data_IF_795117989748
#
_entry.id   IF_795117989748
#
_cell.length_a   1.000
_cell.length_b   1.000
_cell.length_c   1.000
_cell.angle_alpha   90.00
_cell.angle_beta   90.00
_cell.angle_gamma   90.00
#
_symmetry.space_group_name_H-M   'P 1'
#
loop_
_entity.id
_entity.type
_entity.pdbx_description
1 polymer ?
#
# COMPACT_ATOMS: atom_id res chain seq x y z
N UNK A 1 -42.30 -14.87 20.14
CA UNK A 1 -41.37 -14.27 19.83
C UNK A 1 -40.10 -14.39 19.73
N UNK A 2 -39.64 -15.10 18.35
CA UNK A 2 -38.64 -15.56 18.37
C UNK A 2 -37.83 -14.44 17.90
N UNK A 3 -36.37 -13.78 18.12
CA UNK A 3 -35.44 -13.47 18.53
C UNK A 3 -34.40 -14.07 17.52
N UNK A 4 -34.23 -13.91 15.91
CA UNK A 4 -33.61 -14.33 15.20
C UNK A 4 -32.28 -13.65 15.33
N UNK A 5 -31.39 -14.69 16.26
CA UNK A 5 -29.90 -13.85 15.94
C UNK A 5 -28.99 -14.38 15.24
N UNK A 6 -29.55 -13.93 14.07
CA UNK A 6 -28.43 -14.67 12.49
C UNK A 6 -27.33 -13.84 11.87
N UNK A 7 -27.61 -12.26 12.75
CA UNK A 7 -26.66 -11.42 11.94
C UNK A 7 -25.47 -11.14 11.74
N UNK A 8 -24.81 -12.06 12.92
CA UNK A 8 -23.47 -12.04 13.08
C UNK A 8 -22.60 -13.34 12.33
N UNK A 9 -23.32 -14.08 11.96
CA UNK A 9 -22.60 -15.29 11.85
C UNK A 9 -21.95 -15.36 10.01
N UNK A 10 -22.68 -14.21 9.54
CA UNK A 10 -22.13 -14.16 7.94
C UNK A 10 -21.12 -13.32 7.61
N UNK A 11 -20.91 -12.15 8.35
CA UNK A 11 -19.70 -11.91 8.14
C UNK A 11 -18.30 -12.55 8.86
N UNK A 12 -18.44 -13.31 9.91
CA UNK A 12 -17.34 -13.81 9.96
C UNK A 12 -17.15 -15.15 9.17
N UNK A 13 -17.99 -15.73 8.25
CA UNK A 13 -17.95 -16.80 7.45
C UNK A 13 -17.80 -16.32 6.05
N UNK A 14 -17.93 -15.16 5.80
CA UNK A 14 -17.08 -13.90 4.58
C UNK A 14 -16.15 -13.70 4.95
N UNK A 15 -15.41 -13.66 6.04
CA UNK A 15 -13.90 -13.08 6.31
C UNK A 15 -13.28 -14.89 6.25
N UNK A 16 -13.89 -15.70 6.60
CA UNK A 16 -13.01 -17.35 7.13
C UNK A 16 -13.08 -17.67 5.61
N UNK A 17 -14.09 -17.78 4.53
CA UNK A 17 -14.43 -18.42 3.31
C UNK A 17 -13.05 -18.85 2.26
N UNK A 18 -12.13 -17.88 2.34
CA UNK A 18 -11.39 -17.97 0.92
C UNK A 18 -10.03 -18.18 1.25
N UNK A 19 -9.60 -19.40 1.32
CA UNK A 19 -8.61 -19.53 0.64
C UNK A 19 -7.54 -19.36 0.02
N UNK A 20 -7.76 -19.11 -1.27
CA UNK A 20 -7.39 -18.43 -2.44
C UNK A 20 -7.27 -16.69 -2.08
N UNK A 21 -7.72 -16.17 -1.36
CA UNK A 21 -7.46 -14.76 -1.03
C UNK A 21 -6.04 -14.46 0.00
N UNK A 22 -5.65 -15.54 0.72
CA UNK A 22 -4.49 -15.44 1.64
C UNK A 22 -3.54 -15.51 0.60
N UNK A 23 -3.94 -16.71 -0.63
CA UNK A 23 -2.92 -16.68 -1.63
C UNK A 23 -2.65 -15.47 -2.55
N UNK A 24 -3.71 -15.20 -2.82
CA UNK A 24 -3.79 -13.23 -3.97
C UNK A 24 -2.97 -12.16 -2.61
N UNK A 25 -3.29 -12.16 -1.38
CA UNK A 25 -2.42 -11.04 -0.81
C UNK A 25 -1.06 -11.35 -0.94
N UNK A 26 -0.78 -12.69 -0.78
CA UNK A 26 1.34 -13.09 -0.36
C UNK A 26 1.80 -12.73 -1.80
N UNK A 27 0.77 -13.23 -2.88
CA UNK A 27 1.67 -12.93 -4.51
C UNK A 27 0.95 -11.84 -4.57
N UNK A 28 0.63 -10.75 -4.17
CA UNK A 28 0.79 -9.09 -4.95
C UNK A 28 1.97 -8.45 -3.82
N UNK A 29 1.80 -8.99 -2.55
CA UNK A 29 3.23 -8.57 -1.69
C UNK A 29 4.41 -9.06 -1.95
N UNK A 30 4.34 -10.04 -2.76
CA UNK A 30 5.86 -10.90 -2.77
C UNK A 30 6.18 -10.24 -4.15
N UNK A 31 4.78 -10.12 -5.37
CA UNK A 31 5.39 -9.25 -6.69
C UNK A 31 6.08 -8.04 -6.60
N UNK A 32 5.18 -7.27 -5.41
CA UNK A 32 5.60 -5.77 -5.56
C UNK A 32 6.83 -5.91 -5.02
N UNK A 33 7.61 -6.13 -3.81
CA UNK A 33 8.33 -6.59 -2.97
C UNK A 33 9.63 -7.24 -4.19
N UNK A 34 9.69 -8.06 -4.96
CA UNK A 34 10.37 -8.82 -6.19
C UNK A 34 10.69 -6.87 -6.82
N UNK A 35 9.68 -6.67 -7.50
CA UNK A 35 9.69 -5.61 -8.56
C UNK A 35 10.26 -4.28 -7.78
N UNK A 36 10.09 -3.76 -6.71
CA UNK A 36 10.71 -2.92 -6.18
C UNK A 36 12.28 -3.30 -5.94
N UNK A 37 12.84 -4.56 -5.52
CA UNK A 37 13.87 -4.78 -5.29
C UNK A 37 14.84 -4.76 -7.02
N UNK A 38 13.94 -5.46 -8.00
CA UNK A 38 14.75 -5.27 -9.37
C UNK A 38 14.39 -3.55 -9.64
N UNK A 39 13.99 -2.64 -9.46
CA UNK A 39 14.40 -1.13 -9.53
C UNK A 39 15.12 -0.88 -8.28
N UNK A 40 15.91 -1.15 -7.99
CA UNK A 40 17.11 -0.97 -6.89
C UNK A 40 16.52 -0.32 -5.14
N UNK A 41 15.46 -0.71 -4.96
CA UNK A 41 14.97 -0.07 -3.57
C UNK A 41 15.36 -0.65 -2.57
N UNK A 42 15.49 -0.17 -1.56
CA UNK A 42 16.43 -0.90 -0.43
C UNK A 42 15.39 -0.89 1.06
N UNK A 43 15.99 -1.99 1.84
CA UNK A 43 14.70 -2.48 2.57
C UNK A 43 14.17 -1.11 3.61
N UNK A 44 15.72 -0.42 3.83
CA UNK A 44 15.11 1.05 4.74
C UNK A 44 15.99 1.69 3.84
N UNK A 45 16.09 3.26 5.23
CA UNK A 45 16.72 4.54 4.49
C UNK A 45 18.28 4.16 3.99
N UNK A 46 18.64 4.39 2.91
CA UNK A 46 19.11 4.26 2.13
C UNK A 46 20.24 5.57 2.39
N UNK A 47 20.03 7.05 3.52
CA UNK A 47 21.07 7.25 3.83
C UNK A 47 21.82 6.69 5.23
N UNK A 48 21.53 5.72 5.38
CA UNK A 48 22.19 4.87 6.28
C UNK A 48 21.17 5.51 7.91
N UNK A 49 20.07 6.39 8.24
CA UNK A 49 19.30 6.77 9.47
C UNK A 49 18.51 5.02 9.42
N UNK A 50 18.59 4.86 10.92
CA UNK A 50 17.70 3.99 11.96
C UNK A 50 16.46 4.39 12.38
N UNK A 51 16.26 5.21 12.10
CA UNK A 51 15.29 6.48 12.94
C UNK A 51 13.83 5.83 12.35
N UNK A 52 12.74 4.95 13.17
CA UNK A 52 11.75 4.85 12.67
C UNK A 52 10.45 5.73 12.17
N UNK A 53 11.04 7.33 11.80
CA UNK A 53 10.57 8.50 11.31
C UNK A 53 11.22 9.52 10.78
N UNK A 54 10.68 10.02 9.89
CA UNK A 54 10.96 11.55 9.50
C UNK A 54 9.94 12.25 8.87
N UNK A 55 10.36 13.72 9.17
CA UNK A 55 8.89 14.65 9.23
C UNK A 55 9.67 15.96 8.27
N UNK A 56 11.04 15.64 7.58
CA UNK A 56 11.32 16.57 6.59
C UNK A 56 11.45 16.06 5.05
N UNK A 57 10.00 16.48 4.85
CA UNK A 57 10.05 16.03 3.22
C UNK A 57 10.62 16.22 1.93
N UNK A 58 11.43 17.36 2.46
CA UNK A 58 12.58 17.67 1.83
C UNK A 58 14.09 17.46 1.94
N UNK A 59 14.06 16.70 2.41
CA UNK A 59 15.45 15.71 2.90
C UNK A 59 15.51 14.12 2.14
N UNK A 60 16.49 14.00 1.50
CA UNK A 60 17.00 12.93 1.14
C UNK A 60 16.06 11.43 2.04
N UNK A 61 15.92 11.81 3.64
CA UNK A 61 15.01 10.69 4.11
C UNK A 61 13.77 10.51 4.11
N UNK A 62 12.92 11.55 2.46
CA UNK A 62 11.62 11.84 2.53
C UNK A 62 11.05 9.90 2.32
N UNK A 63 9.79 9.79 2.58
CA UNK A 63 9.58 8.37 2.03
C UNK A 63 10.59 7.29 2.55
N UNK A 64 11.47 7.24 3.33
CA UNK A 64 12.79 5.96 3.92
C UNK A 64 12.40 5.57 5.10
N UNK A 65 11.29 5.75 5.80
CA UNK A 65 11.12 5.46 7.26
C UNK A 65 9.88 5.49 7.18
N UNK A 66 9.51 4.33 8.06
CA UNK A 66 8.13 3.97 8.34
C UNK A 66 6.78 5.00 8.76
N UNK A 67 7.33 5.32 9.46
CA UNK A 67 6.38 6.76 9.79
C UNK A 67 6.89 7.82 9.00
N UNK A 68 6.51 8.79 8.06
CA UNK A 68 7.14 9.81 7.38
C UNK A 68 5.20 10.89 7.18
N UNK A 69 5.27 11.86 6.37
CA UNK A 69 3.66 12.65 5.72
C UNK A 69 3.66 11.42 4.91
N UNK A 70 3.78 10.82 3.66
CA UNK A 70 3.57 10.27 2.97
C UNK A 70 3.03 9.00 3.40
N UNK A 71 3.55 8.06 4.59
CA UNK A 71 2.80 7.08 5.12
C UNK A 71 1.22 7.45 5.14
N UNK A 72 0.67 8.78 5.94
CA UNK A 72 -0.68 9.10 6.05
C UNK A 72 -1.48 8.79 4.62
N UNK A 73 -0.64 9.52 4.02
CA UNK A 73 -1.39 9.31 2.40
C UNK A 73 -1.79 8.15 1.87
N UNK A 74 -0.72 7.27 2.15
CA UNK A 74 -0.88 5.93 1.23
C UNK A 74 -1.98 5.13 2.56
N UNK A 75 -2.12 5.57 3.98
CA UNK A 75 -3.25 4.68 4.61
C UNK A 75 -4.38 5.66 4.23
N UNK A 76 -4.67 6.81 3.74
CA UNK A 76 -6.02 7.45 2.86
C UNK A 76 -6.19 6.97 2.06
N UNK A 77 -5.17 6.48 1.04
CA UNK A 77 -5.45 5.99 -0.15
C UNK A 77 -5.97 4.91 -0.28
N UNK A 78 -5.38 3.53 1.06
CA UNK A 78 -5.94 2.48 0.85
C UNK A 78 -7.35 2.43 1.41
N UNK A 79 -7.55 3.24 2.34
CA UNK A 79 -9.27 3.45 2.77
C UNK A 79 -10.02 3.87 1.78
N UNK A 80 -9.89 5.29 0.67
CA UNK A 80 -10.48 5.72 -0.32
C UNK A 80 -10.87 4.67 -1.39
N UNK A 81 -9.64 3.98 -1.95
CA UNK A 81 -10.13 2.76 -2.70
C UNK A 81 -10.77 1.93 -2.52
N UNK A 82 -10.37 1.15 -1.14
CA UNK A 82 -11.90 0.32 -0.79
C UNK A 82 -12.98 0.48 -0.65
N UNK A 83 -13.02 2.23 -0.25
CA UNK A 83 -14.67 2.62 -0.40
C UNK A 83 -15.31 2.49 -1.62
N UNK A 84 -14.60 3.12 -2.55
CA UNK A 84 -14.89 3.30 -3.87
C UNK A 84 -15.20 2.03 -4.46
N UNK A 85 -14.31 1.13 -4.53
CA UNK A 85 -14.45 -0.63 -4.59
C UNK A 85 -15.47 -1.14 -4.22
N UNK A 86 -16.38 -0.46 -3.33
CA UNK A 86 -17.06 -1.01 -2.33
C UNK A 86 -19.04 -0.08 -2.90
N UNK A 87 -18.50 1.23 -3.61
CA UNK A 87 -19.51 1.75 -4.05
C UNK A 87 -19.67 1.40 -5.79
N UNK A 88 -18.47 0.55 -6.58
CA UNK A 88 -18.78 0.16 -7.76
C UNK A 88 -19.35 -1.25 -7.70
N UNK A 89 -18.45 -2.31 -6.98
CA UNK A 89 -18.75 -3.33 -6.91
C UNK A 89 -19.29 -3.81 -5.87
N UNK A 90 -20.41 -3.34 -5.39
CA UNK A 90 -21.51 -3.97 -4.33
C UNK A 90 -21.49 -5.01 -3.82
N UNK A 91 -21.41 -5.91 -4.61
CA UNK A 91 -21.77 -7.80 -4.64
C UNK A 91 -20.21 -7.79 -4.38
N UNK A 92 -19.25 -7.68 -4.70
CA UNK A 92 -17.95 -8.34 -4.22
C UNK A 92 -18.04 -8.22 -2.29
N UNK A 93 -17.01 -9.74 -2.36
CA UNK A 93 -17.11 -9.56 -0.70
C UNK A 93 -15.85 -9.04 -0.29
N UNK A 94 -16.22 -8.54 0.88
CA UNK A 94 -15.15 -7.33 1.50
C UNK A 94 -13.89 -8.21 1.41
N UNK A 95 -13.33 -8.91 1.59
CA UNK A 95 -12.08 -9.93 1.78
C UNK A 95 -11.34 -9.53 0.10
N UNK A 96 -12.10 -9.67 -0.69
CA UNK A 96 -11.80 -9.08 -2.76
C UNK A 96 -11.47 -7.89 -2.69
N UNK A 97 -12.69 -7.28 -1.98
CA UNK A 97 -12.62 -5.59 -2.14
C UNK A 97 -11.37 -5.34 -1.28
N UNK A 98 -10.89 -5.71 -0.28
CA UNK A 98 -9.63 -5.38 0.06
C UNK A 98 -8.44 -5.95 -0.20
N UNK A 99 -8.31 -6.57 -1.29
CA UNK A 99 -7.18 -7.60 -2.36
C UNK A 99 -7.28 -6.64 -3.62
N UNK A 100 -8.10 -6.17 -3.70
CA UNK A 100 -8.44 -5.24 -4.86
C UNK A 100 -7.72 -4.41 -4.77
N UNK A 101 -8.10 -3.09 -3.14
CA UNK A 101 -7.47 -2.09 -2.89
C UNK A 101 -6.10 -2.41 -2.65
N UNK A 102 -5.83 -3.53 -1.98
CA UNK A 102 -4.19 -3.60 -1.62
C UNK A 102 -3.23 -3.89 -3.30
N UNK A 103 -4.05 -4.64 -3.97
CA UNK A 103 -3.57 -4.47 -5.66
C UNK A 103 -3.01 -2.92 -6.30
N UNK A 104 -4.32 -2.44 -6.06
CA UNK A 104 -3.74 -1.14 -6.75
C UNK A 104 -2.92 0.22 -5.78
N UNK A 105 -3.14 -0.06 -4.37
CA UNK A 105 -2.19 0.79 -3.92
C UNK A 105 -0.24 0.07 -4.10
N UNK A 106 0.10 -1.38 -4.22
CA UNK A 106 1.02 -1.89 -4.48
C UNK A 106 1.20 -1.81 -5.83
N UNK A 107 0.42 -1.43 -7.18
CA UNK A 107 1.06 -1.35 -8.35
C UNK A 107 1.44 0.41 -8.56
N UNK A 108 0.58 1.11 -7.42
CA UNK A 108 1.13 2.42 -7.22
C UNK A 108 2.09 2.77 -6.80
N UNK A 109 2.74 2.63 -5.84
CA UNK A 109 3.85 2.15 -5.37
C UNK A 109 4.93 1.62 -6.49
N UNK A 110 4.76 0.69 -6.91
CA UNK A 110 5.94 0.12 -7.91
C UNK A 110 6.37 1.22 -9.07
N UNK A 111 4.49 1.81 -9.78
CA UNK A 111 4.94 2.76 -10.65
C UNK A 111 5.53 4.14 -10.15
N UNK A 112 5.19 4.71 -8.85
CA UNK A 112 5.86 5.69 -8.72
C UNK A 112 7.33 5.88 -8.47
N UNK A 113 8.01 4.30 -7.41
CA UNK A 113 9.10 3.93 -7.47
C UNK A 113 9.97 3.45 -8.99
N UNK A 114 9.31 3.64 -9.79
CA UNK A 114 10.25 3.59 -11.41
C UNK A 114 11.00 4.85 -11.23
N UNK A 115 12.37 4.67 -12.06
CA UNK A 115 13.07 5.65 -12.42
C UNK A 115 12.49 6.58 -13.28
N UNK A 116 11.59 6.67 -13.62
CA UNK A 116 11.31 7.62 -14.73
C UNK A 116 9.98 8.51 -13.89
N UNK A 117 9.28 8.10 -12.81
CA UNK A 117 8.43 8.75 -11.88
C UNK A 117 9.65 9.28 -11.09
N UNK A 118 10.83 8.90 -10.49
CA UNK A 118 11.72 9.82 -9.87
C UNK A 118 12.40 10.77 -10.24
N UNK A 119 12.70 10.50 -11.45
CA UNK A 119 13.58 11.71 -12.36
C UNK A 119 12.70 12.91 -12.90
N UNK A 120 11.34 12.23 -12.85
CA UNK A 120 10.37 13.60 -13.47
C UNK A 120 10.01 14.28 -11.35
N UNK A 121 10.23 13.76 -10.69
CA UNK A 121 10.06 14.07 -9.11
C UNK A 121 10.83 14.90 -8.83
N UNK A 122 12.43 14.84 -8.95
CA UNK A 122 13.77 15.34 -8.91
C UNK A 122 13.74 16.82 -9.85
N UNK A 123 13.23 16.79 -10.67
CA UNK A 123 13.43 17.66 -11.77
C UNK A 123 12.31 18.72 -11.80
N UNK A 124 10.66 18.01 -10.95
CA UNK A 124 9.67 19.55 -10.53
C UNK A 124 10.11 19.66 -8.96
N UNK A 125 10.84 19.05 -8.17
CA UNK A 125 10.83 19.37 -7.12
C UNK A 125 12.48 20.24 -6.51
N UNK A 126 12.81 20.30 -5.28
CA UNK A 126 13.43 20.81 -4.64
C UNK A 126 14.34 19.70 -4.34
N UNK A 127 13.54 18.57 -4.14
CA UNK A 127 14.26 17.27 -3.38
C UNK A 127 15.31 16.70 -4.40
N UNK A 128 15.77 17.30 -4.81
CA UNK A 128 16.91 17.01 -5.86
C UNK A 128 17.75 15.69 -5.63
N UNK A 129 17.66 14.99 -4.16
CA UNK A 129 18.45 13.70 -4.18
C UNK A 129 16.90 13.23 -3.59
N UNK A 130 15.85 12.92 -4.11
CA UNK A 130 15.04 12.17 -3.69
C UNK A 130 15.37 10.64 -4.40
N UNK A 131 14.92 9.45 -3.38
CA UNK A 131 15.82 7.98 -4.12
C UNK A 131 14.93 7.43 -4.48
N UNK A 132 13.14 7.83 -4.22
CA UNK A 132 12.50 6.65 -4.30
C UNK A 132 11.85 6.20 -2.16
N UNK A 133 10.68 5.43 -2.02
CA UNK A 133 10.60 4.77 -1.16
C UNK A 133 11.36 3.52 -0.94
N UNK A 134 11.52 3.06 0.46
CA UNK A 134 12.46 2.81 1.04
C UNK A 134 10.99 0.93 1.13
N UNK A 135 11.33 -0.45 1.07
CA UNK A 135 10.14 -1.20 0.71
C UNK A 135 9.88 -1.87 2.37
#
# INVERSE_FOLDING_TARGET
>A
MDHDGTSGSGLWADIRGDKYVAAAYLLIVVAAVVILRFQGRVWWCQAGDITPWSWNIWSTHNSQHIIDPYSFTHVLHGVLEFWLIGLVFRRMPLVWRLALAVLIESSWEVAENSAAVIERYRSATISLDYFGDSI
#
